data_IF_834213368770
#
_entry.id   IF_834213368770
#
_cell.length_a   1.000
_cell.length_b   1.000
_cell.length_c   1.000
_cell.angle_alpha   90.00
_cell.angle_beta   90.00
_cell.angle_gamma   90.00
#
_symmetry.space_group_name_H-M   'P 1'
#
loop_
_entity.id
_entity.type
_entity.pdbx_description
1 polymer ?
#
# COMPACT_ATOMS: atom_id res chain seq x y z
N UNK A 1 3.96 -6.82 16.19
CA UNK A 1 3.72 -5.65 15.89
C UNK A 1 5.23 -4.79 15.65
N UNK A 2 5.56 -4.75 14.30
CA UNK A 2 6.68 -3.97 14.86
C UNK A 2 6.29 -2.77 14.83
N UNK A 3 7.48 -1.58 15.67
CA UNK A 3 7.00 -0.59 15.70
C UNK A 3 6.38 0.47 14.56
N UNK A 4 7.37 0.24 13.88
CA UNK A 4 7.19 0.64 11.94
C UNK A 4 5.72 0.42 11.48
N UNK A 5 4.77 -0.23 11.64
CA UNK A 5 3.51 -0.66 11.58
C UNK A 5 2.44 0.51 12.69
N UNK A 6 3.12 0.65 13.97
CA UNK A 6 2.45 1.17 14.07
C UNK A 6 2.46 2.83 13.87
N UNK A 7 3.87 2.86 13.68
CA UNK A 7 4.27 4.47 13.26
C UNK A 7 3.11 5.12 11.58
N UNK A 8 3.07 3.65 10.81
CA UNK A 8 2.66 4.10 9.55
C UNK A 8 1.01 4.28 9.60
N UNK A 9 0.68 3.44 10.06
CA UNK A 9 -1.25 3.77 10.40
C UNK A 9 -1.08 5.28 10.64
N UNK A 10 -0.23 5.87 12.08
CA UNK A 10 -0.43 6.84 12.51
C UNK A 10 -0.29 8.45 11.46
N UNK A 11 0.40 7.94 10.56
CA UNK A 11 0.91 8.89 9.59
C UNK A 11 -0.26 8.83 8.71
N UNK A 12 -0.34 7.61 7.86
CA UNK A 12 -1.96 7.50 7.17
C UNK A 12 -3.29 7.97 7.73
N UNK A 13 -3.51 8.02 8.93
CA UNK A 13 -4.62 8.91 9.03
C UNK A 13 -4.76 10.32 9.03
N UNK A 14 -3.39 10.96 9.43
CA UNK A 14 -3.41 12.23 9.30
C UNK A 14 -2.99 12.56 7.46
N UNK A 15 -2.96 11.60 6.49
CA UNK A 15 -2.76 11.86 4.99
C UNK A 15 -4.68 12.67 4.39
N UNK A 16 -5.34 12.69 5.36
CA UNK A 16 -7.00 13.37 4.80
C UNK A 16 -6.34 14.89 5.37
N UNK A 17 -5.35 15.42 6.09
CA UNK A 17 -5.63 16.51 6.85
C UNK A 17 -4.27 16.98 6.44
N UNK A 18 -2.82 16.39 6.15
CA UNK A 18 -1.92 16.60 5.02
C UNK A 18 -1.46 15.92 4.00
N UNK A 19 -1.87 16.21 2.88
CA UNK A 19 -1.31 15.11 1.37
C UNK A 19 0.11 14.91 1.43
N UNK A 20 0.75 16.20 1.72
CA UNK A 20 2.26 15.65 1.65
C UNK A 20 2.81 14.40 2.49
N UNK A 21 2.01 13.84 3.16
CA UNK A 21 2.50 12.59 3.96
C UNK A 21 2.93 11.57 2.79
N UNK A 22 1.65 11.06 1.91
CA UNK A 22 1.20 10.02 1.13
C UNK A 22 3.03 10.54 0.21
N UNK A 23 3.43 11.57 -0.12
CA UNK A 23 4.09 11.55 -1.40
C UNK A 23 5.40 11.01 -0.27
N UNK A 24 5.65 11.38 1.01
CA UNK A 24 6.86 11.10 2.28
C UNK A 24 6.41 9.63 2.36
N UNK A 25 5.46 9.37 2.19
CA UNK A 25 5.76 7.64 2.74
C UNK A 25 5.82 6.61 1.18
N UNK A 26 5.60 7.11 0.09
CA UNK A 26 5.91 6.72 -1.25
C UNK A 26 7.24 6.64 -1.59
N UNK A 27 7.70 8.01 -0.98
CA UNK A 27 9.35 8.33 -0.74
C UNK A 27 10.25 7.18 -0.08
N UNK A 28 9.72 6.78 1.02
CA UNK A 28 10.05 5.67 2.10
C UNK A 28 10.23 4.17 1.72
N UNK A 29 8.87 4.02 1.05
CA UNK A 29 8.39 2.84 0.12
C UNK A 29 9.77 2.18 -1.05
N UNK A 30 9.71 3.74 -1.98
CA UNK A 30 10.79 3.59 -2.72
C UNK A 30 12.03 3.29 -2.39
N UNK A 31 12.37 3.77 -1.42
CA UNK A 31 13.86 3.95 -0.69
C UNK A 31 14.06 2.55 -0.38
N UNK A 32 13.12 1.07 -0.06
CA UNK A 32 13.17 -0.55 0.21
C UNK A 32 12.50 -0.94 0.98
N UNK A 33 11.73 -0.15 2.22
CA UNK A 33 11.32 -0.16 3.07
C UNK A 33 9.71 -1.52 2.66
N UNK A 34 10.02 -2.87 2.80
CA UNK A 34 9.09 -3.69 2.34
C UNK A 34 7.97 -3.67 2.92
N UNK A 35 7.55 -3.05 4.09
CA UNK A 35 6.25 -3.26 5.31
C UNK A 35 5.95 -2.25 4.83
N UNK A 36 6.04 -0.81 4.68
CA UNK A 36 5.63 0.47 4.13
C UNK A 36 4.98 -0.08 2.93
N UNK A 37 5.84 -0.75 1.93
CA UNK A 37 5.25 -1.14 0.17
C UNK A 37 4.11 -1.66 0.12
N UNK A 38 3.88 -2.96 1.36
CA UNK A 38 2.95 -3.88 1.64
C UNK A 38 1.85 -2.55 1.62
N UNK A 39 1.71 -2.08 2.88
CA UNK A 39 0.95 -1.53 3.58
C UNK A 39 0.14 -0.24 2.59
N UNK A 40 0.82 0.93 1.58
CA UNK A 40 0.16 1.02 0.26
C UNK A 40 -0.49 0.76 -0.18
N UNK A 41 0.13 -0.57 -1.03
CA UNK A 41 -0.48 -1.75 -1.54
C UNK A 41 -1.87 -1.68 -0.78
N UNK A 42 -2.01 -1.99 0.31
CA UNK A 42 -3.45 -2.65 0.79
C UNK A 42 -4.05 -1.39 1.39
N UNK A 43 -3.66 -0.02 1.71
CA UNK A 43 -4.38 0.76 1.40
C UNK A 43 -5.16 1.47 0.12
N UNK A 44 -4.63 1.37 -0.58
CA UNK A 44 -5.02 1.74 -1.81
C UNK A 44 -6.14 0.67 -2.85
N UNK A 45 -5.85 -1.17 -2.27
CA UNK A 45 -6.88 -1.79 -2.13
C UNK A 45 -8.00 -1.44 -1.40
N UNK A 46 -7.81 -1.42 -0.26
CA UNK A 46 -9.00 -1.32 0.65
C UNK A 46 -10.05 0.28 0.30
N UNK A 47 -9.38 1.18 0.11
CA UNK A 47 -9.37 2.55 0.01
C UNK A 47 -9.59 3.10 1.70
N UNK A 48 -8.21 2.43 2.54
CA UNK A 48 -8.92 2.79 3.82
C UNK A 48 -7.52 3.82 4.23
N UNK A 49 -8.12 5.23 4.63
CA UNK A 49 -6.93 6.33 4.53
C UNK A 49 -6.81 6.97 3.26
N UNK A 50 -6.26 6.33 2.03
CA UNK A 50 -6.25 6.50 0.51
C UNK A 50 -7.88 6.73 -0.24
N UNK A 51 -7.77 6.59 -0.78
CA UNK A 51 -8.82 6.56 -2.43
C UNK A 51 -8.59 5.13 -2.95
N UNK A 52 -9.56 4.02 -2.88
CA UNK A 52 -9.21 2.78 -3.80
C UNK A 52 -8.95 3.07 -5.34
N UNK A 53 -7.72 2.68 -5.51
CA UNK A 53 -7.06 2.66 -6.50
C UNK A 53 -6.15 1.01 -6.75
N UNK A 54 -7.17 -0.02 -7.72
CA UNK A 54 -6.59 -1.43 -8.04
C UNK A 54 -5.24 -1.15 -8.71
N UNK A 55 -4.97 -0.39 -9.60
CA UNK A 55 -4.02 0.02 -10.27
C UNK A 55 -2.47 0.45 -9.68
N UNK A 56 -2.93 1.77 -8.53
CA UNK A 56 -1.62 1.73 -7.70
C UNK A 56 -1.53 0.90 -6.98
N UNK A 57 -2.47 0.14 -6.49
CA UNK A 57 -2.28 -1.62 -5.21
C UNK A 57 -1.53 -2.64 -5.85
N UNK A 58 -1.97 -2.42 -7.21
CA UNK A 58 -0.71 -3.57 -7.92
C UNK A 58 0.57 -3.59 -7.57
N UNK A 59 0.53 -1.83 -8.35
CA UNK A 59 2.07 -1.44 -8.39
C UNK A 59 2.73 -1.41 -7.17
N UNK A 60 2.34 -1.30 -5.68
CA UNK A 60 3.20 -0.85 -4.77
C UNK A 60 3.34 -2.57 -4.45
N UNK A 61 2.33 -3.86 -4.64
CA UNK A 61 2.61 -4.75 -4.20
C UNK A 61 3.34 -5.75 -5.08
N UNK A 62 3.40 -5.40 -6.57
CA UNK A 62 4.12 -6.10 -7.15
C UNK A 62 6.00 -5.36 -6.61
N UNK A 63 5.77 -4.22 -6.31
CA UNK A 63 7.12 -3.82 -5.74
C UNK A 63 7.46 -4.30 -4.10
N UNK A 64 6.19 -4.74 -3.42
CA UNK A 64 6.74 -5.34 -2.44
C UNK A 64 6.85 -6.60 -2.12
N UNK A 65 6.41 -7.81 -3.17
CA UNK A 65 6.98 -8.97 -4.13
C UNK A 65 8.46 -9.14 -4.60
N UNK A 66 8.88 -7.68 -4.73
CA UNK A 66 10.31 -7.92 -5.50
C UNK A 66 11.18 -7.54 -4.15
N UNK A 67 10.48 -7.34 -2.93
CA UNK A 67 11.62 -6.99 -1.83
C UNK A 67 11.01 -8.30 -0.83
N UNK A 68 10.75 -9.13 -1.25
CA UNK A 68 10.51 -10.56 -0.92
C UNK A 68 9.59 -10.71 0.35
N UNK A 69 8.52 -9.50 -0.22
CA UNK A 69 6.70 -10.15 0.93
C UNK A 69 5.91 -10.67 0.42
N UNK A 70 6.05 -12.05 0.34
CA UNK A 70 4.72 -13.37 0.20
C UNK A 70 3.62 -12.41 0.28
N UNK A 71 3.36 -11.76 1.37
CA UNK A 71 1.77 -11.13 1.45
C UNK A 71 1.61 -10.33 -0.05
N UNK A 72 2.04 -9.81 -0.32
CA UNK A 72 1.66 -9.01 -1.91
C UNK A 72 0.99 -10.19 -2.86
N UNK A 73 1.74 -11.33 -2.73
CA UNK A 73 0.99 -11.98 -3.57
C UNK A 73 -0.57 -12.51 -3.55
N UNK A 74 -0.74 -12.89 -2.45
CA UNK A 74 -2.01 -12.95 -2.41
C UNK A 74 -2.93 -11.90 -2.50
N UNK A 75 -2.64 -10.67 -1.50
CA UNK A 75 -3.48 -9.02 -2.41
C UNK A 75 -3.44 -9.36 -3.46
N UNK A 76 -2.20 -9.63 -4.74
CA UNK A 76 -2.52 -9.11 -5.76
C UNK A 76 -3.73 -10.27 -6.86
N UNK A 77 -3.52 -11.17 -6.37
CA UNK A 77 -4.53 -12.00 -6.75
C UNK A 77 -6.57 -12.06 -6.43
N UNK A 78 -5.91 -11.10 -5.48
CA UNK A 78 -7.38 -10.30 -5.24
C UNK A 78 -7.70 -9.07 -6.01
N UNK A 79 -7.16 -8.26 -6.29
CA UNK A 79 -6.74 -7.01 -6.89
C UNK A 79 -7.22 -7.25 -8.42
N UNK A 80 -6.86 -8.32 -9.22
CA UNK A 80 -6.69 -8.70 -9.81
C UNK A 80 -8.17 -9.39 -10.50
N UNK A 81 -8.82 -10.45 -9.53
CA UNK A 81 -10.12 -10.33 -9.18
C UNK A 81 -10.91 -9.68 -9.34
N UNK A 82 -10.96 -8.19 -8.45
CA UNK A 82 -11.46 -7.23 -8.50
C UNK A 82 -11.94 -6.36 -9.80
N UNK A 83 -10.67 -6.23 -10.57
CA UNK A 83 -10.44 -5.79 -11.34
C UNK A 83 -11.15 -6.19 -12.45
N UNK A 84 -11.64 -7.54 -12.77
CA UNK A 84 -12.01 -8.33 -13.77
C UNK A 84 -13.40 -8.15 -13.74
N UNK A 85 -14.52 -8.12 -12.19
CA UNK A 85 -15.48 -7.79 -12.08
C UNK A 85 -16.15 -6.45 -12.45
N UNK A 86 -15.31 -5.71 -12.20
CA UNK A 86 -15.91 -4.04 -12.70
C UNK A 86 -15.96 -3.93 -14.07
N UNK A 87 -15.28 -4.74 -14.88
CA UNK A 87 -15.64 -4.44 -16.47
C UNK A 87 -17.26 -5.20 -16.61
#
# INVERSE_FOLDING_TARGET
>A
MSDNLKHYKSLLEQVSTNPAIITQLEMMAENGDGELTYILGWCYFKGEYLPKDLTKSMYWLEKAKTLGDDRAEELMVYCRFLQLMDE
#
